data_IF_482402002901
#
_entry.id   IF_482402002901
#
_cell.length_a   1.000
_cell.length_b   1.000
_cell.length_c   1.000
_cell.angle_alpha   90.00
_cell.angle_beta   90.00
_cell.angle_gamma   90.00
#
_symmetry.space_group_name_H-M   'P 1'
#
loop_
_entity.id
_entity.type
_entity.pdbx_description
1 polymer ?
#
# COMPACT_ATOMS: atom_id res chain seq x y z
N UNK A 1 -26.27 3.37 -24.07
CA UNK A 1 -26.23 4.04 -22.24
C UNK A 1 -25.98 2.99 -20.99
N UNK A 2 -24.83 2.14 -21.34
CA UNK A 2 -24.65 1.06 -20.36
C UNK A 2 -23.16 0.77 -20.40
N UNK A 3 -22.10 1.50 -20.16
CA UNK A 3 -20.87 1.21 -20.33
C UNK A 3 -19.93 1.86 -18.67
N UNK A 4 -20.40 2.36 -18.00
CA UNK A 4 -20.05 2.78 -16.40
C UNK A 4 -20.08 2.67 -15.45
N UNK A 5 -20.63 0.69 -15.60
CA UNK A 5 -21.05 0.15 -14.14
C UNK A 5 -19.92 -0.77 -13.98
N UNK A 6 -18.66 -0.80 -15.07
CA UNK A 6 -17.79 -1.93 -14.25
C UNK A 6 -16.49 -1.90 -13.61
N UNK A 7 -16.64 -0.19 -13.86
CA UNK A 7 -15.20 0.12 -12.94
C UNK A 7 -15.67 0.85 -11.57
N UNK A 8 -16.63 1.25 -11.62
CA UNK A 8 -16.95 1.27 -10.58
C UNK A 8 -17.24 0.19 -8.99
N UNK A 9 -17.75 -1.50 -10.05
CA UNK A 9 -17.75 -2.46 -9.15
C UNK A 9 -16.54 -3.22 -8.73
N UNK A 10 -15.23 -2.84 -9.71
CA UNK A 10 -13.75 -3.42 -9.47
C UNK A 10 -13.72 -2.86 -8.33
N UNK A 11 -13.82 -0.95 -8.27
CA UNK A 11 -13.19 -0.13 -7.03
C UNK A 11 -13.62 -0.62 -5.76
N UNK A 12 -15.10 -1.25 -5.07
CA UNK A 12 -15.84 -1.46 -4.60
C UNK A 12 -14.96 -2.79 -4.02
N UNK A 13 -15.39 -3.75 -4.95
CA UNK A 13 -14.22 -5.01 -4.84
C UNK A 13 -13.62 -5.38 -3.83
N UNK A 14 -12.06 -4.21 -4.62
CA UNK A 14 -10.86 -3.92 -3.85
C UNK A 14 -11.19 -3.27 -2.72
N UNK A 15 -11.72 -2.32 -2.27
CA UNK A 15 -11.96 -2.06 -1.17
C UNK A 15 -12.21 -2.70 0.17
N UNK A 16 -13.43 -3.35 -0.65
CA UNK A 16 -13.79 -4.22 0.64
C UNK A 16 -12.97 -5.53 0.87
N UNK A 17 -12.31 -6.27 0.02
CA UNK A 17 -11.57 -6.49 0.22
C UNK A 17 -10.34 -6.19 0.69
N UNK A 18 -9.76 -5.37 0.64
CA UNK A 18 -8.61 -4.28 1.73
C UNK A 18 -9.07 -3.96 3.11
N UNK A 19 -10.31 -4.01 3.47
CA UNK A 19 -10.72 -3.82 4.39
C UNK A 19 -10.97 -4.79 5.10
N UNK A 20 -11.58 -6.29 4.78
CA UNK A 20 -11.87 -7.06 5.16
C UNK A 20 -10.32 -7.94 5.87
N UNK A 21 -9.56 -8.19 4.93
CA UNK A 21 -8.13 -8.42 5.02
C UNK A 21 -7.45 -7.56 6.14
N UNK A 22 -7.27 -5.95 6.10
CA UNK A 22 -7.14 -5.35 7.13
C UNK A 22 -7.60 -5.94 9.03
N UNK A 23 -8.74 -6.49 8.45
CA UNK A 23 -9.39 -6.32 9.90
C UNK A 23 -9.18 -8.06 10.29
N UNK A 24 -9.23 -9.01 9.31
CA UNK A 24 -8.49 -10.00 9.73
C UNK A 24 -7.03 -10.38 10.10
N UNK A 25 -5.86 -8.98 9.45
CA UNK A 25 -4.85 -8.88 9.62
C UNK A 25 -4.91 -8.46 11.26
N UNK A 26 -5.58 -7.67 11.30
CA UNK A 26 -5.40 -7.09 13.12
C UNK A 26 -6.22 -7.49 13.99
N UNK A 27 -6.71 -8.74 13.85
CA UNK A 27 -7.45 -9.26 14.73
C UNK A 27 -6.10 -10.69 15.20
N UNK A 28 -5.77 -11.13 13.76
CA UNK A 28 -4.32 -12.20 13.77
C UNK A 28 -3.91 -11.78 14.82
N UNK A 29 -2.74 -10.62 14.26
CA UNK A 29 -1.85 -9.79 15.24
C UNK A 29 -2.21 -9.07 16.62
N UNK A 30 -3.69 -8.97 16.88
CA UNK A 30 -3.98 -8.40 18.39
C UNK A 30 -3.90 -10.52 18.97
N UNK A 31 -4.34 -11.06 18.39
CA UNK A 31 -4.48 -12.54 19.14
C UNK A 31 -3.03 -13.42 18.94
N UNK A 32 -1.87 -13.15 18.27
CA UNK A 32 -0.95 -13.15 18.46
C UNK A 32 -0.34 -12.73 19.82
N UNK A 33 -0.16 -11.36 19.44
CA UNK A 33 0.63 -10.50 20.40
C UNK A 33 0.24 -10.15 21.69
N UNK A 34 -1.37 -10.25 21.95
CA UNK A 34 -2.30 -9.96 23.42
C UNK A 34 -2.07 -11.65 23.82
N UNK A 35 -1.57 -12.68 23.61
CA UNK A 35 -1.29 -13.79 24.20
C UNK A 35 -0.24 -13.89 25.62
N UNK A 36 -0.70 -14.24 26.75
CA UNK A 36 -0.11 -14.43 28.00
C UNK A 36 1.48 -15.32 27.28
N UNK A 37 2.37 -14.82 28.21
CA UNK A 37 3.36 -15.34 27.65
C UNK A 37 3.92 -15.91 29.06
N UNK A 38 4.13 -17.53 29.45
CA UNK A 38 4.62 -18.01 30.82
C UNK A 38 6.23 -18.15 30.56
N UNK A 39 6.43 -16.44 31.15
CA UNK A 39 8.11 -16.41 31.06
C UNK A 39 8.84 -16.73 32.96
N UNK A 40 9.50 -17.43 33.27
CA UNK A 40 10.19 -17.32 34.41
C UNK A 40 10.35 -15.84 35.20
N UNK A 41 10.57 -15.09 34.28
CA UNK A 41 11.13 -13.65 34.91
C UNK A 41 10.73 -12.83 34.04
N UNK A 42 9.97 -11.42 34.16
CA UNK A 42 10.11 -10.45 33.29
C UNK A 42 11.46 -9.51 33.42
N UNK A 43 11.18 -9.83 32.02
CA UNK A 43 12.59 -8.53 31.80
C UNK A 43 12.21 -6.68 31.54
N UNK A 44 13.23 -5.93 32.01
CA UNK A 44 12.60 -4.35 32.21
C UNK A 44 11.99 -3.97 30.69
N UNK A 45 11.41 -3.17 30.96
CA UNK A 45 10.75 -2.22 29.32
C UNK A 45 11.82 -1.99 28.92
N UNK A 46 11.66 -2.12 27.70
CA UNK A 46 12.78 -1.30 26.78
C UNK A 46 12.30 -0.08 26.29
N UNK A 47 12.69 1.29 26.59
CA UNK A 47 12.65 2.43 26.58
C UNK A 47 13.65 3.33 26.28
N UNK A 48 14.77 2.39 25.49
CA UNK A 48 15.60 3.40 25.43
C UNK A 48 15.77 2.98 23.32
N UNK A 49 15.25 3.69 22.56
CA UNK A 49 15.07 3.59 21.18
C UNK A 49 16.74 2.97 20.37
N UNK A 50 16.70 1.86 20.27
CA UNK A 50 17.52 1.21 19.17
C UNK A 50 18.60 0.76 20.29
N UNK A 51 17.94 0.28 21.73
CA UNK A 51 18.61 -0.48 22.83
C UNK A 51 18.49 -2.51 22.40
N UNK A 52 17.81 -2.69 22.21
CA UNK A 52 16.88 -4.03 21.59
C UNK A 52 17.58 -4.07 20.37
N UNK A 53 16.96 -2.98 19.37
CA UNK A 53 17.76 -3.73 18.12
C UNK A 53 19.18 -3.86 17.86
N UNK A 54 20.09 -3.73 18.54
CA UNK A 54 21.97 -3.56 18.58
C UNK A 54 22.03 -4.95 19.25
N UNK A 55 21.01 -5.14 20.31
CA UNK A 55 21.60 -6.38 21.60
C UNK A 55 20.63 -7.54 19.83
N UNK A 56 19.79 -7.45 19.16
CA UNK A 56 19.66 -8.25 18.20
C UNK A 56 20.99 -8.66 17.46
N UNK A 57 21.08 -7.10 16.66
CA UNK A 57 22.40 -6.94 15.64
C UNK A 57 23.70 -8.09 16.52
N UNK A 58 24.05 -7.83 17.81
CA UNK A 58 25.05 -8.66 18.36
C UNK A 58 24.76 -9.86 17.92
N UNK A 59 23.67 -10.62 18.04
CA UNK A 59 23.58 -11.95 18.01
C UNK A 59 23.98 -12.92 16.76
N UNK A 60 24.71 -12.00 15.49
CA UNK A 60 25.22 -12.33 14.42
C UNK A 60 23.86 -12.59 12.94
N UNK A 61 24.65 -12.54 12.15
CA UNK A 61 23.53 -12.20 11.11
C UNK A 61 22.75 -12.90 10.76
N UNK A 62 22.28 -14.26 10.94
CA UNK A 62 21.34 -14.57 10.37
C UNK A 62 20.22 -15.03 11.61
N UNK A 63 20.49 -14.62 12.96
CA UNK A 63 19.06 -14.58 14.08
C UNK A 63 19.01 -13.12 14.48
N UNK A 64 20.08 -12.20 13.91
CA UNK A 64 19.72 -10.75 13.73
C UNK A 64 18.47 -10.50 12.97
N UNK A 65 18.81 -11.05 11.56
CA UNK A 65 17.89 -11.01 10.24
C UNK A 65 16.31 -11.64 10.25
N UNK A 66 16.27 -12.86 10.92
CA UNK A 66 15.28 -13.42 12.20
C UNK A 66 14.52 -12.39 12.81
N UNK A 67 15.12 -12.15 13.88
CA UNK A 67 14.44 -11.22 14.63
C UNK A 67 14.06 -9.68 14.24
N UNK A 68 14.55 -9.27 13.30
CA UNK A 68 14.56 -7.56 12.78
C UNK A 68 13.19 -7.93 11.80
N UNK A 69 13.35 -8.45 11.02
CA UNK A 69 12.51 -9.16 9.90
C UNK A 69 11.46 -9.39 10.30
N UNK A 70 11.36 -10.13 11.58
CA UNK A 70 9.83 -10.76 12.64
C UNK A 70 9.22 -9.33 13.06
N UNK A 71 9.96 -8.57 13.32
CA UNK A 71 9.42 -6.83 13.69
C UNK A 71 9.25 -6.05 12.23
N UNK A 72 9.87 -6.05 11.35
CA UNK A 72 9.35 -5.35 10.27
C UNK A 72 7.78 -6.13 9.15
N UNK A 73 7.91 -7.36 9.38
CA UNK A 73 6.95 -8.22 8.69
C UNK A 73 5.79 -8.06 9.50
N UNK A 74 5.52 -7.93 10.89
CA UNK A 74 4.57 -7.86 11.21
C UNK A 74 3.48 -7.07 11.24
N UNK A 75 3.43 -5.73 11.19
CA UNK A 75 2.82 -4.73 10.95
C UNK A 75 2.77 -4.84 9.21
N UNK A 76 3.67 -5.32 8.29
CA UNK A 76 4.11 -5.04 6.91
C UNK A 76 2.87 -4.88 6.05
N UNK A 77 1.99 -5.85 6.34
CA UNK A 77 0.44 -5.77 5.04
C UNK A 77 -0.23 -4.66 5.73
N UNK A 78 -0.30 -3.58 6.62
CA UNK A 78 -0.91 -2.89 6.69
C UNK A 78 -0.56 -1.69 5.65
N UNK A 79 0.56 -1.40 5.34
CA UNK A 79 0.68 -0.64 4.29
C UNK A 79 0.82 -0.58 3.02
N UNK A 80 -0.04 -1.96 2.41
CA UNK A 80 -0.90 -2.37 1.84
C UNK A 80 -1.80 -2.38 1.43
N UNK A 81 -2.58 -2.74 2.94
CA UNK A 81 -3.84 -2.91 3.05
C UNK A 81 -4.64 -1.59 3.39
N UNK A 82 -4.24 -0.47 4.16
CA UNK A 82 -5.19 1.01 4.50
C UNK A 82 -5.20 1.52 3.16
N UNK A 83 -4.54 1.71 2.52
CA UNK A 83 -4.16 2.30 0.86
C UNK A 83 -5.33 1.49 0.36
N UNK A 84 -5.52 0.51 0.25
CA UNK A 84 -7.00 -0.60 -0.61
C UNK A 84 -8.13 -0.05 0.61
N UNK A 85 -7.95 -0.39 1.50
CA UNK A 85 -9.37 0.35 2.04
C UNK A 85 -10.22 1.44 2.08
N UNK A 86 -9.08 2.08 2.20
CA UNK A 86 -9.30 3.94 1.97
C UNK A 86 -9.69 4.19 0.44
N UNK A 87 -9.13 2.85 -0.51
CA UNK A 87 -9.67 3.38 -1.89
C UNK A 87 -9.36 4.87 -2.48
N UNK A 88 -9.08 5.85 -1.99
CA UNK A 88 -8.11 7.22 -2.32
C UNK A 88 -7.09 6.92 -3.71
N UNK A 89 -7.41 6.40 -4.95
CA UNK A 89 -6.44 6.42 -5.81
C UNK A 89 -5.48 7.84 -6.49
N UNK A 90 -6.22 9.23 -5.84
CA UNK A 90 -6.04 10.43 -6.29
C UNK A 90 -5.06 10.98 -5.33
N UNK A 91 -4.76 10.77 -4.58
CA UNK A 91 -4.01 11.69 -3.36
C UNK A 91 -2.25 11.19 -3.45
N UNK A 92 -1.94 12.36 -3.44
CA UNK A 92 -0.09 12.40 -3.97
C UNK A 92 0.51 11.10 -2.64
N UNK A 93 1.69 10.64 -3.70
CA UNK A 93 1.99 9.45 -3.37
C UNK A 93 2.87 9.74 -2.31
N UNK A 94 3.36 10.75 -1.33
CA UNK A 94 3.66 11.25 -0.55
C UNK A 94 2.74 11.13 1.18
N UNK A 95 1.58 11.92 0.39
CA UNK A 95 0.19 11.86 1.36
C UNK A 95 -0.03 10.62 1.98
N UNK A 96 -0.36 9.47 0.94
CA UNK A 96 -0.40 8.57 1.41
C UNK A 96 0.63 8.31 2.10
N UNK A 97 1.60 7.43 1.66
CA UNK A 97 2.95 6.81 2.56
C UNK A 97 2.49 8.00 3.93
N UNK A 98 2.56 8.89 4.20
CA UNK A 98 2.87 9.30 5.30
C UNK A 98 1.58 9.41 6.64
N UNK A 99 -0.07 9.41 5.16
CA UNK A 99 -0.90 8.68 6.43
C UNK A 99 -1.25 7.35 6.87
N UNK A 100 -0.60 6.47 5.64
CA UNK A 100 -0.36 5.37 6.00
C UNK A 100 1.04 4.58 7.21
N UNK A 101 2.03 5.26 7.54
CA UNK A 101 3.30 5.24 8.49
C UNK A 101 2.41 5.90 9.82
N UNK A 102 1.95 6.61 9.87
CA UNK A 102 1.11 7.15 10.80
C UNK A 102 0.29 6.76 11.38
N UNK A 103 -0.54 6.01 10.77
CA UNK A 103 -1.81 5.06 11.12
C UNK A 103 -1.28 3.32 11.35
N UNK A 104 0.05 3.24 11.13
CA UNK A 104 0.77 2.28 11.02
C UNK A 104 1.50 2.28 12.99
N UNK A 105 2.01 3.35 12.94
CA UNK A 105 2.64 3.87 14.31
C UNK A 105 1.57 3.72 14.91
N UNK A 106 0.38 4.35 14.71
CA UNK A 106 -0.32 4.12 16.14
C UNK A 106 -1.11 3.09 16.31
N UNK A 107 -1.31 2.58 15.82
CA UNK A 107 -1.65 0.73 15.59
C UNK A 107 -0.68 0.32 16.72
N UNK A 108 0.81 0.40 16.14
CA UNK A 108 1.63 -0.38 16.76
C UNK A 108 1.85 0.23 18.55
N UNK A 109 1.80 1.42 18.68
CA UNK A 109 2.05 2.03 19.79
C UNK A 109 0.22 1.34 20.61
N UNK A 110 -0.56 1.29 20.05
CA UNK A 110 -2.00 0.71 20.56
C UNK A 110 -1.65 -0.91 21.26
N UNK A 111 -1.36 -1.45 19.96
CA UNK A 111 -0.57 -2.79 20.68
C UNK A 111 0.13 -2.73 21.92
N UNK A 112 1.47 -2.05 21.81
CA UNK A 112 2.65 -2.22 23.05
C UNK A 112 1.54 -1.24 24.32
N UNK A 113 0.55 -0.82 24.09
CA UNK A 113 0.18 -0.68 25.20
C UNK A 113 -0.86 -1.18 25.93
N UNK A 114 -1.62 -2.37 24.50
CA UNK A 114 -2.53 -3.05 24.97
C UNK A 114 -1.75 -4.75 25.85
N UNK A 115 -0.27 -4.82 25.36
CA UNK A 115 0.66 -5.61 26.25
C UNK A 115 1.07 -5.18 27.67
N UNK A 116 0.72 -3.88 28.03
CA UNK A 116 1.18 -3.91 29.46
C UNK A 116 0.27 -4.47 29.73
N UNK A 117 -1.14 -4.62 30.00
CA UNK A 117 -2.00 -5.43 30.52
C UNK A 117 -2.26 -6.66 30.38
N UNK A 118 -1.16 -7.43 29.87
CA UNK A 118 -0.79 -9.00 29.22
C UNK A 118 0.36 -9.51 30.39
N UNK A 119 -0.22 -10.34 30.97
CA UNK A 119 1.15 -10.79 31.98
C UNK A 119 2.34 -11.64 31.00
N UNK A 120 3.80 -11.26 31.40
CA UNK A 120 4.62 -11.77 30.79
C UNK A 120 4.75 -10.50 29.78
N UNK A 121 4.06 -9.75 29.44
CA UNK A 121 4.67 -8.60 28.51
C UNK A 121 5.12 -7.29 29.05
N UNK A 122 6.17 -6.84 28.15
CA UNK A 122 6.48 -5.75 28.76
C UNK A 122 6.44 -4.20 27.48
N UNK A 123 6.56 -3.21 27.28
CA UNK A 123 6.90 -2.25 26.32
C UNK A 123 8.19 -2.07 26.14
N UNK A 124 7.92 -2.28 24.58
CA UNK A 124 9.42 -2.42 23.67
C UNK A 124 8.99 -1.42 22.51
N UNK A 125 10.33 0.30 22.87
CA UNK A 125 9.58 1.13 21.58
C UNK A 125 10.52 0.34 20.61
N UNK A 126 11.44 -0.63 20.20
CA UNK A 126 11.91 -0.87 19.22
C UNK A 126 11.02 -1.86 18.24
N UNK A 127 9.97 -2.28 19.10
CA UNK A 127 8.95 -2.91 18.38
C UNK A 127 8.28 -2.11 17.52
N UNK A 128 7.97 -1.02 18.19
CA UNK A 128 6.98 0.18 17.39
C UNK A 128 7.68 0.79 16.04
N UNK A 129 9.21 0.70 16.25
CA UNK A 129 9.89 1.64 15.30
C UNK A 129 10.05 0.41 14.39
N UNK A 130 10.24 -0.68 14.33
CA UNK A 130 10.60 -1.90 13.34
C UNK A 130 9.14 -2.31 13.06
N UNK A 131 8.09 -2.24 13.46
CA UNK A 131 6.64 -1.94 12.48
C UNK A 131 6.33 -1.12 11.70
N UNK A 132 7.04 -0.07 12.03
CA UNK A 132 6.11 1.48 11.33
C UNK A 132 6.99 1.49 10.29
N UNK A 133 8.27 1.18 10.32
CA UNK A 133 9.51 1.17 9.68
C UNK A 133 9.16 -0.03 8.31
N UNK A 134 8.28 -1.44 8.98
CA UNK A 134 7.80 -2.39 7.99
C UNK A 134 6.64 -1.64 7.46
N UNK A 135 5.42 -1.04 8.24
CA UNK A 135 4.84 -0.50 7.15
C UNK A 135 4.83 0.76 6.03
N UNK A 136 5.95 1.32 6.15
CA UNK A 136 6.58 2.46 5.26
C UNK A 136 7.32 1.91 4.22
N UNK A 137 7.94 0.65 4.54
CA UNK A 137 8.59 0.04 3.67
C UNK A 137 7.54 -0.94 2.39
N UNK A 138 6.62 -1.52 2.71
CA UNK A 138 5.99 -2.45 2.39
C UNK A 138 4.98 -1.58 1.78
N UNK A 139 4.87 0.04 1.83
CA UNK A 139 4.02 0.49 1.03
C UNK A 139 4.87 1.79 -0.12
N UNK A 140 6.39 1.57 0.20
CA UNK A 140 6.97 2.11 -0.82
C UNK A 140 7.28 1.13 -1.76
N UNK A 141 7.50 -0.02 -1.47
CA UNK A 141 7.67 -0.87 -2.39
C UNK A 141 6.76 -1.49 -2.84
N UNK A 142 5.38 -1.63 -2.41
CA UNK A 142 4.16 -2.57 -3.22
C UNK A 142 3.02 -1.40 -3.75
N UNK A 143 3.19 -0.32 -3.03
CA UNK A 143 1.98 0.56 -3.38
C UNK A 143 2.17 0.94 -5.12
N UNK A 144 3.55 1.87 -5.16
CA UNK A 144 4.02 2.02 -6.45
C UNK A 144 3.98 0.57 -7.25
N UNK A 145 4.59 -0.19 -7.06
CA UNK A 145 4.56 -1.48 -7.93
C UNK A 145 3.52 -1.82 -8.49
N UNK A 146 2.33 -2.05 -7.49
CA UNK A 146 0.84 -2.11 -7.61
C UNK A 146 0.06 -1.61 -8.89
N UNK A 147 0.26 0.44 -8.59
CA UNK A 147 -0.17 1.10 -9.17
C UNK A 147 0.15 0.86 -10.96
N UNK A 148 1.64 0.85 -11.05
CA UNK A 148 1.92 0.95 -12.06
C UNK A 148 1.85 -0.95 -13.15
N UNK A 149 1.39 -1.75 -12.33
CA UNK A 149 1.05 -2.96 -12.67
C UNK A 149 -0.28 -2.86 -13.34
N UNK A 150 -1.62 -2.04 -12.45
CA UNK A 150 -2.94 -1.84 -12.98
C UNK A 150 -3.03 -1.13 -13.93
N UNK A 151 -2.16 0.03 -14.30
CA UNK A 151 -1.87 0.74 -15.54
C UNK A 151 -1.65 0.14 -16.70
N UNK A 152 -0.61 -0.26 -16.72
CA UNK A 152 -0.08 -1.04 -17.88
C UNK A 152 -1.38 -2.21 -18.02
N UNK A 153 -2.06 -2.87 -17.55
CA UNK A 153 -2.94 -3.67 -17.41
C UNK A 153 -4.66 -3.17 -18.45
N UNK A 154 -4.64 -1.97 -18.12
CA UNK A 154 -5.64 -1.26 -18.33
C UNK A 154 -5.48 -0.14 -19.53
N UNK A 155 -4.68 -0.06 -19.53
CA UNK A 155 -3.75 0.32 -21.04
C UNK A 155 -3.81 -0.89 -22.43
N UNK A 156 -3.13 -2.09 -21.82
CA UNK A 156 -3.20 -3.00 -22.49
C UNK A 156 -4.47 -3.83 -23.00
N UNK A 157 -6.07 -3.34 -22.19
CA UNK A 157 -7.45 -3.88 -22.54
C UNK A 157 -8.11 -2.92 -23.27
N UNK A 158 -7.11 -1.14 -23.38
CA UNK A 158 -8.22 -0.48 -24.14
C UNK A 158 -7.07 -0.10 -25.18
N UNK A 159 -6.15 -0.74 -25.61
CA UNK A 159 -5.56 -0.34 -26.81
C UNK A 159 -6.61 -0.85 -28.04
N UNK A 160 -7.30 0.23 -29.03
CA UNK A 160 -7.61 -0.37 -29.92
C UNK A 160 -6.90 -1.05 -30.55
N UNK A 161 -7.73 -2.10 -31.30
CA UNK A 161 -6.81 -2.91 -32.02
C UNK A 161 -6.49 -2.44 -33.86
N UNK A 162 -5.30 -1.79 -33.62
CA UNK A 162 -4.90 -1.27 -34.40
C UNK A 162 -5.14 -1.78 -36.04
N UNK A 163 -4.90 -3.26 -35.99
CA UNK A 163 -5.03 -3.96 -37.04
C UNK A 163 -6.44 -3.95 -37.92
N UNK A 164 -6.89 -2.73 -37.87
CA UNK A 164 -8.16 -2.48 -38.71
C UNK A 164 -8.00 -1.33 -39.36
N UNK A 165 -6.72 -0.66 -39.55
CA UNK A 165 -7.04 0.73 -40.89
C UNK A 165 -7.75 0.04 -42.13
N UNK A 166 -9.00 0.67 -42.30
CA UNK A 166 -9.67 0.64 -43.82
C UNK A 166 -8.51 0.60 -44.70
N UNK A 167 -8.41 0.09 -45.58
CA UNK A 167 -7.04 -0.18 -46.61
C UNK A 167 -6.94 1.89 -47.20
N UNK A 168 -6.87 2.46 -47.05
CA UNK A 168 -6.66 4.11 -47.55
C UNK A 168 -6.77 3.57 -48.60
N UNK A 169 -7.90 4.36 -49.40
CA UNK A 169 -8.09 4.24 -50.92
C UNK A 169 -7.19 5.46 -51.58
N UNK A 170 -6.12 4.88 -51.94
CA UNK A 170 -5.10 6.40 -52.62
C UNK A 170 -6.03 6.38 -54.09
N UNK A 171 -7.04 7.21 -53.83
CA UNK A 171 -7.85 7.16 -55.28
C UNK A 171 -8.60 8.20 -55.07
N UNK A 172 -8.15 9.20 -54.78
CA UNK A 172 -8.75 11.27 -55.13
C UNK A 172 -7.90 12.03 -54.76
N UNK A 173 -6.64 11.64 -56.08
CA UNK A 173 -6.07 13.44 -56.44
C UNK A 173 -7.27 13.87 -57.42
N UNK A 174 -7.06 15.44 -56.69
CA UNK A 174 -7.85 16.58 -57.04
C UNK A 174 -9.28 17.23 -56.80
N UNK A 175 -9.11 18.00 -55.75
CA UNK A 175 -10.07 19.00 -55.64
C UNK A 175 -9.21 20.28 -55.09
N UNK A 176 -8.86 21.29 -56.22
CA UNK A 176 -8.11 22.41 -54.98
C UNK A 176 -9.48 23.17 -54.69
N UNK A 177 -9.30 23.43 -53.61
CA UNK A 177 -10.47 24.37 -52.75
C UNK A 177 -10.28 25.38 -53.70
N UNK A 178 -10.95 26.21 -54.86
CA UNK A 178 -11.31 27.51 -55.26
C UNK A 178 -11.95 28.72 -53.97
N UNK A 179 -11.18 29.13 -53.61
CA UNK A 179 -11.70 30.27 -52.64
C UNK A 179 -11.90 31.15 -53.48
N UNK A 180 -13.54 31.23 -53.05
CA UNK A 180 -14.07 32.74 -53.88
C UNK A 180 -13.85 34.27 -53.07
N UNK A 181 -13.60 34.94 -53.63
CA UNK A 181 -12.59 35.92 -53.63
C UNK A 181 -14.09 37.08 -53.28
N UNK A 182 -14.87 37.48 -51.73
CA UNK A 182 -15.80 38.16 -51.52
C UNK A 182 -15.42 39.68 -52.31
N UNK A 183 -16.15 40.52 -52.85
CA UNK A 183 -15.64 41.60 -53.04
C UNK A 183 -16.58 42.28 -52.21
N UNK A 184 -15.42 43.59 -51.98
CA UNK A 184 -15.59 44.43 -51.33
C UNK A 184 -16.14 45.44 -51.95
N UNK A 185 -17.32 46.00 -51.54
CA UNK A 185 -18.21 47.07 -52.29
C UNK A 185 -17.77 48.87 -51.52
N UNK A 186 -17.58 49.45 -51.99
CA UNK A 186 -17.29 50.87 -51.95
C UNK A 186 -18.11 51.82 -50.73
#
# INVERSE_FOLDING_TARGET
MQRQGSGGQAATVVRVAGFVLLVAHLVLVAWTGLRPRDVAWVTAPNTIPLHGLRADLALGGAEAARLIGEGLLLLAPLGVLLPMADGRLHVSGWASLARTTAAGALVSLALELLQTAVPGQVVDVDSVLLNTTGVALAHLLLVPAGRTRLRRRWEALHLPDQGSAPPRNEGSQGATPTITRVPIAP
#
